data_IF_518416006578
#
_entry.id   IF_518416006578
#
_cell.length_a   1.000
_cell.length_b   1.000
_cell.length_c   1.000
_cell.angle_alpha   90.00
_cell.angle_beta   90.00
_cell.angle_gamma   90.00
#
_symmetry.space_group_name_H-M   'P 1'
#
loop_
_entity.id
_entity.type
_entity.pdbx_description
1 polymer ?
#
# COMPACT_ATOMS: atom_id res chain seq x y z
N UNK A 1 30.07 7.77 23.65
CA UNK A 1 28.33 7.60 23.80
C UNK A 1 27.58 6.60 23.25
N UNK A 2 27.13 6.21 23.37
CA UNK A 2 25.83 4.60 23.09
C UNK A 2 25.55 5.46 21.18
N UNK A 3 26.01 4.76 20.14
CA UNK A 3 25.44 4.93 19.03
C UNK A 3 23.48 4.64 18.93
N UNK A 4 23.44 5.53 18.55
CA UNK A 4 21.53 5.65 18.78
C UNK A 4 21.04 4.63 18.25
N UNK A 5 20.44 3.17 18.58
CA UNK A 5 19.71 1.96 18.35
C UNK A 5 18.53 3.09 17.30
N UNK A 6 19.19 2.65 16.05
CA UNK A 6 17.93 3.43 15.11
C UNK A 6 16.44 2.21 15.06
N UNK A 7 15.66 2.82 16.40
CA UNK A 7 14.65 1.49 16.43
C UNK A 7 13.77 0.97 15.10
N UNK A 8 13.73 0.15 14.74
CA UNK A 8 13.14 -0.47 13.11
C UNK A 8 11.68 -0.59 13.86
N UNK A 9 10.73 0.26 13.30
CA UNK A 9 9.32 0.62 14.04
C UNK A 9 8.51 -0.58 12.46
N UNK A 10 9.30 -1.90 11.91
CA UNK A 10 8.47 -2.27 11.62
C UNK A 10 7.91 -3.28 12.28
N UNK A 11 6.76 -3.30 13.13
CA UNK A 11 5.97 -3.66 13.61
C UNK A 11 5.31 -4.51 12.55
N UNK A 12 5.72 -6.27 12.73
CA UNK A 12 5.07 -6.62 11.56
C UNK A 12 3.80 -7.46 12.72
N UNK A 13 2.47 -6.98 12.63
CA UNK A 13 1.28 -7.11 12.71
C UNK A 13 0.88 -7.65 11.50
N UNK A 14 1.09 -9.32 11.63
CA UNK A 14 0.55 -10.25 10.22
C UNK A 14 -1.37 -9.79 10.26
N UNK A 15 -1.63 -8.86 8.78
CA UNK A 15 -1.22 -8.95 7.65
C UNK A 15 -0.88 -7.59 7.15
N UNK A 16 -0.28 -6.56 8.01
CA UNK A 16 0.06 -5.58 7.81
C UNK A 16 1.34 -5.76 8.01
N UNK A 17 2.19 -4.32 6.79
CA UNK A 17 3.54 -3.84 6.54
C UNK A 17 3.92 -2.39 6.67
N UNK A 18 4.32 -2.01 7.48
CA UNK A 18 4.38 -0.39 7.13
C UNK A 18 5.85 -0.11 6.34
N UNK A 19 6.23 0.54 5.42
CA UNK A 19 7.37 0.55 4.46
C UNK A 19 7.78 2.59 4.23
N UNK A 20 8.14 2.96 5.17
CA UNK A 20 8.88 4.32 5.36
C UNK A 20 7.25 4.90 5.60
N UNK A 21 6.77 5.06 4.68
CA UNK A 21 5.50 6.10 5.07
C UNK A 21 4.30 5.03 4.38
N UNK A 22 4.22 4.18 3.65
CA UNK A 22 3.69 3.36 2.84
C UNK A 22 3.02 2.36 3.84
N UNK A 23 1.68 2.14 3.71
CA UNK A 23 1.26 0.89 4.47
C UNK A 23 0.53 -0.42 3.43
N UNK A 24 1.02 -1.50 3.56
CA UNK A 24 0.93 -2.81 3.02
C UNK A 24 0.16 -4.01 3.63
N UNK A 25 -0.72 -4.63 3.16
CA UNK A 25 -1.36 -5.72 3.44
C UNK A 25 -0.96 -7.08 2.69
N UNK A 26 -0.46 -8.28 3.07
CA UNK A 26 -0.60 -8.89 2.60
C UNK A 26 -1.92 -9.62 2.24
N UNK A 27 -1.97 -10.16 0.87
CA UNK A 27 -3.15 -10.12 0.43
C UNK A 27 -3.15 -12.31 0.80
N UNK A 28 -4.24 -13.16 0.21
CA UNK A 28 -4.84 -14.29 0.32
C UNK A 28 -3.62 -14.99 -0.68
N UNK A 29 -3.39 -14.28 -1.82
CA UNK A 29 -2.40 -14.53 -2.72
C UNK A 29 -1.22 -14.49 -3.12
N UNK A 30 -0.67 -14.17 -1.52
CA UNK A 30 0.89 -13.69 -1.44
C UNK A 30 1.37 -12.35 -1.93
N UNK A 31 0.31 -11.43 -2.37
CA UNK A 31 0.77 -10.18 -3.29
C UNK A 31 0.77 -8.92 -1.99
N UNK A 32 1.19 -8.18 -2.28
CA UNK A 32 1.15 -7.22 -1.64
C UNK A 32 0.54 -6.00 -2.02
N UNK A 33 -0.75 -5.58 -1.27
CA UNK A 33 -1.40 -4.62 -1.74
C UNK A 33 -1.43 -3.37 -0.77
N UNK A 34 -0.81 -2.51 -1.28
CA UNK A 34 -1.04 -1.06 -1.29
C UNK A 34 -1.96 -0.32 -0.44
N UNK A 35 -2.16 0.06 0.69
CA UNK A 35 -3.02 0.63 1.32
C UNK A 35 -3.43 2.15 1.24
N UNK A 36 -4.63 2.54 0.33
CA UNK A 36 -4.23 4.14 0.26
C UNK A 36 -5.66 4.69 1.25
N UNK A 37 -5.13 5.81 1.60
CA UNK A 37 -5.98 6.92 2.06
C UNK A 37 -7.64 7.11 1.41
N UNK A 38 -9.07 6.68 1.86
CA UNK A 38 -9.85 7.12 1.54
C UNK A 38 -10.52 8.03 0.50
N UNK A 39 -9.78 9.31 0.58
CA UNK A 39 -10.01 10.58 -0.72
C UNK A 39 -8.80 10.07 -1.93
N UNK A 40 -7.93 8.89 -1.48
CA UNK A 40 -7.39 8.36 -3.02
C UNK A 40 -7.73 7.49 -3.19
N UNK A 41 -8.62 7.20 -2.85
CA UNK A 41 -9.28 5.70 -3.59
C UNK A 41 -10.30 6.22 -4.78
N UNK A 42 -10.75 7.64 -4.63
CA UNK A 42 -11.73 8.37 -5.56
C UNK A 42 -11.40 8.43 -6.87
N UNK A 43 -10.02 8.78 -6.50
CA UNK A 43 -9.42 9.10 -7.64
C UNK A 43 -8.34 7.83 -8.39
N UNK A 44 -8.12 7.08 -7.49
CA UNK A 44 -7.56 5.59 -8.33
C UNK A 44 -8.36 4.88 -8.80
N UNK A 45 -9.66 4.47 -8.78
CA UNK A 45 -11.18 4.42 -8.78
C UNK A 45 -11.00 4.93 -10.49
N UNK A 46 -10.84 6.28 -10.64
CA UNK A 46 -11.44 7.44 -11.79
C UNK A 46 -10.43 6.82 -12.97
N UNK A 47 -9.25 6.99 -12.63
CA UNK A 47 -7.98 6.37 -13.50
C UNK A 47 -7.74 5.02 -13.57
N UNK A 48 -7.95 4.01 -12.95
CA UNK A 48 -8.52 2.47 -13.13
C UNK A 48 -9.47 2.30 -14.52
N UNK A 49 -10.18 3.07 -13.60
CA UNK A 49 -11.91 2.65 -14.66
C UNK A 49 -11.85 3.50 -16.03
N UNK A 50 -11.09 4.83 -16.16
CA UNK A 50 -11.11 5.33 -17.44
C UNK A 50 -9.59 5.97 -17.64
N UNK A 51 -8.12 5.40 -17.67
CA UNK A 51 -7.48 5.01 -18.05
C UNK A 51 -6.73 4.11 -19.17
N UNK A 52 -5.85 4.08 -19.93
CA UNK A 52 -4.93 2.83 -20.39
C UNK A 52 -5.19 1.44 -20.13
N UNK A 53 -5.52 1.25 -18.56
CA UNK A 53 -5.80 -0.37 -18.48
C UNK A 53 -7.36 -0.69 -17.90
N UNK A 54 -8.01 0.37 -18.56
CA UNK A 54 -9.52 0.87 -17.85
C UNK A 54 -10.44 -0.37 -18.79
N UNK A 55 -11.09 -0.93 -18.69
CA UNK A 55 -12.17 -1.83 -20.05
C UNK A 55 -12.73 -1.40 -20.36
N UNK A 56 -12.80 0.12 -20.78
CA UNK A 56 -13.14 0.36 -22.11
C UNK A 56 -13.01 0.15 -23.23
N UNK A 57 -12.47 -0.72 -23.63
CA UNK A 57 -11.81 -1.48 -24.98
C UNK A 57 -13.35 -2.09 -24.98
N UNK A 58 -13.55 -1.52 -26.88
CA UNK A 58 -14.61 -1.73 -27.37
C UNK A 58 -14.52 -3.09 -27.99
#
# INVERSE_FOLDING_TARGET
MKALERKQLAIRIVPYMLNIRDMYKMGYDEVLHHCVLEHERVTIMKEVHGGIVGGHYA
#
